data_IF_817598273912
#
_entry.id   IF_817598273912
#
_cell.length_a   1.000
_cell.length_b   1.000
_cell.length_c   1.000
_cell.angle_alpha   90.00
_cell.angle_beta   90.00
_cell.angle_gamma   90.00
#
_symmetry.space_group_name_H-M   'P 1'
#
loop_
_entity.id
_entity.type
_entity.pdbx_description
1 polymer ?
#
# COMPACT_ATOMS: atom_id res chain seq x y z
N UNK A 1 -4.14 -58.96 29.51
CA UNK A 1 -4.44 -56.99 29.39
C UNK A 1 -2.33 -57.00 29.11
N UNK A 2 -2.22 -56.05 28.15
CA UNK A 2 -0.92 -55.41 27.90
C UNK A 2 -1.25 -54.87 26.29
N UNK A 3 -0.85 -54.05 26.73
CA UNK A 3 -1.36 -52.69 25.74
C UNK A 3 -0.45 -53.08 24.51
N UNK A 4 -0.41 -52.92 23.28
CA UNK A 4 0.16 -52.42 22.00
C UNK A 4 0.96 -50.84 21.99
N UNK A 5 1.88 -50.71 21.57
CA UNK A 5 2.27 -49.45 21.26
C UNK A 5 1.52 -49.02 19.79
N UNK A 6 1.25 -47.74 20.47
CA UNK A 6 0.03 -47.13 19.27
C UNK A 6 1.33 -46.04 18.43
N UNK A 7 1.35 -45.87 17.15
CA UNK A 7 2.62 -44.86 16.89
C UNK A 7 1.88 -43.78 16.76
N UNK A 8 2.87 -42.49 17.59
CA UNK A 8 1.65 -41.43 17.55
C UNK A 8 1.44 -40.55 16.01
N UNK A 9 0.43 -40.37 16.02
CA UNK A 9 -1.03 -39.98 14.80
C UNK A 9 -0.56 -38.24 14.60
N UNK A 10 0.18 -37.97 15.37
CA UNK A 10 0.81 -36.50 15.18
C UNK A 10 1.95 -36.27 14.55
N UNK A 11 2.84 -37.11 13.94
CA UNK A 11 3.61 -37.27 13.16
C UNK A 11 3.38 -36.66 11.52
N UNK A 12 1.93 -36.20 11.29
CA UNK A 12 1.37 -36.62 9.93
C UNK A 12 0.77 -35.10 9.72
N UNK A 13 0.77 -33.96 10.62
CA UNK A 13 0.41 -32.90 10.34
C UNK A 13 1.38 -32.08 10.27
N UNK A 14 1.96 -30.69 9.80
CA UNK A 14 2.85 -29.86 9.49
C UNK A 14 2.30 -28.35 10.50
N UNK A 15 2.91 -28.32 11.54
CA UNK A 15 2.63 -27.18 12.53
C UNK A 15 2.74 -25.89 11.83
N UNK A 16 1.78 -25.13 11.84
CA UNK A 16 1.78 -23.86 10.83
C UNK A 16 1.76 -23.63 12.37
N UNK A 17 2.78 -22.49 12.56
CA UNK A 17 2.51 -21.23 13.82
C UNK A 17 2.22 -20.00 13.61
N UNK A 18 1.16 -20.22 14.29
CA UNK A 18 0.14 -18.67 13.94
C UNK A 18 0.60 -17.93 14.96
N UNK A 19 1.90 -17.25 14.83
CA UNK A 19 2.38 -15.90 15.56
C UNK A 19 1.51 -14.77 15.58
N UNK A 20 0.56 -14.38 16.77
CA UNK A 20 0.47 -13.34 16.81
C UNK A 20 1.38 -11.69 16.44
N UNK A 21 0.94 -10.89 15.85
CA UNK A 21 1.93 -9.38 15.07
C UNK A 21 2.94 -9.32 16.34
N UNK A 22 4.16 -9.48 15.88
CA UNK A 22 4.84 -9.18 16.81
C UNK A 22 5.51 -8.45 17.22
N UNK A 23 5.84 -6.76 17.51
CA UNK A 23 6.25 -5.96 17.11
C UNK A 23 7.61 -5.83 16.46
N UNK A 24 7.83 -5.33 15.52
CA UNK A 24 9.83 -5.06 15.27
C UNK A 24 10.67 -4.15 15.97
N UNK A 25 11.50 -5.08 16.57
CA UNK A 25 12.75 -4.21 17.06
C UNK A 25 13.46 -3.52 16.03
N UNK A 26 13.84 -2.38 16.81
CA UNK A 26 14.17 -1.34 15.94
C UNK A 26 15.03 -1.47 15.13
N UNK A 27 14.38 -1.08 13.79
CA UNK A 27 15.32 -0.76 12.54
C UNK A 27 15.85 0.63 12.39
N UNK A 28 17.03 0.65 11.93
CA UNK A 28 17.58 2.01 11.84
C UNK A 28 17.40 3.03 10.38
N UNK A 29 17.33 4.22 10.67
CA UNK A 29 16.82 5.12 10.00
C UNK A 29 17.22 5.05 8.28
N UNK A 30 15.97 4.66 7.69
CA UNK A 30 16.38 4.37 6.18
C UNK A 30 16.05 5.59 5.41
N UNK A 31 17.00 6.29 5.43
CA UNK A 31 17.05 7.73 4.26
C UNK A 31 16.79 6.96 3.51
N UNK A 32 15.79 7.87 2.66
CA UNK A 32 15.21 7.57 1.29
C UNK A 32 16.25 8.18 -0.09
N UNK A 33 16.91 7.13 -0.94
CA UNK A 33 18.15 7.02 -1.56
C UNK A 33 17.72 7.87 -2.90
N UNK A 34 17.40 9.44 -2.90
CA UNK A 34 17.13 9.91 -4.09
C UNK A 34 17.50 11.54 -3.83
N UNK A 35 18.18 12.27 -3.56
CA UNK A 35 19.45 13.13 -4.00
C UNK A 35 19.68 12.86 -5.73
N UNK A 36 18.77 13.80 -6.36
CA UNK A 36 19.39 14.34 -7.63
C UNK A 36 20.40 15.20 -8.09
N UNK A 37 21.19 15.05 -7.46
CA UNK A 37 22.31 15.72 -8.03
C UNK A 37 22.60 15.43 -9.34
N UNK A 38 22.28 16.78 -10.69
CA UNK A 38 22.54 16.73 -11.68
C UNK A 38 24.18 16.66 -11.71
N UNK A 39 24.57 15.97 -12.23
CA UNK A 39 25.89 15.64 -12.83
C UNK A 39 25.92 16.06 -14.68
N UNK A 40 26.76 17.02 -14.89
CA UNK A 40 27.03 17.20 -16.10
C UNK A 40 28.29 15.82 -17.08
N UNK A 41 27.47 15.51 -17.95
CA UNK A 41 27.81 14.76 -19.34
C UNK A 41 29.46 15.59 -19.35
N UNK A 42 30.26 14.82 -19.68
CA UNK A 42 31.56 15.04 -20.53
C UNK A 42 31.44 14.86 -22.36
N UNK A 43 31.72 15.96 -22.99
CA UNK A 43 31.75 15.79 -24.17
C UNK A 43 32.62 14.37 -24.68
N UNK A 44 32.91 13.46 -25.76
CA UNK A 44 33.54 12.86 -26.12
C UNK A 44 33.60 13.29 -27.94
N UNK A 45 34.73 13.03 -28.54
CA UNK A 45 34.78 13.24 -30.04
C UNK A 45 34.80 12.61 -31.12
N UNK A 46 34.66 13.12 -32.55
CA UNK A 46 34.43 12.03 -33.84
C UNK A 46 35.58 11.67 -34.18
N UNK A 47 35.17 10.53 -34.67
CA UNK A 47 35.78 9.69 -35.52
C UNK A 47 35.78 9.27 -36.35
N UNK A 48 36.29 8.75 -37.62
CA UNK A 48 36.23 8.67 -39.57
C UNK A 48 36.11 7.21 -39.84
N UNK A 49 35.84 6.89 -40.88
CA UNK A 49 35.29 6.46 -42.58
C UNK A 49 35.99 4.81 -42.42
N UNK A 50 35.26 4.20 -43.53
CA UNK A 50 35.63 2.38 -44.11
C UNK A 50 34.76 1.41 -43.59
N UNK A 51 33.89 0.93 -44.64
CA UNK A 51 33.60 1.05 -45.44
C UNK A 51 34.13 -0.78 -45.94
N UNK A 52 33.75 -1.73 -46.37
CA UNK A 52 33.29 -2.30 -47.48
C UNK A 52 32.03 -3.52 -47.29
N UNK A 53 30.60 -3.71 -47.94
CA UNK A 53 30.44 -4.81 -48.52
C UNK A 53 29.86 -5.80 -48.11
N UNK A 54 28.73 -7.06 -48.31
CA UNK A 54 28.09 -6.91 -49.43
C UNK A 54 26.90 -8.05 -49.32
N UNK A 55 25.92 -7.86 -49.45
CA UNK A 55 24.71 -8.52 -49.97
C UNK A 55 24.14 -9.11 -49.33
N UNK A 56 22.57 -9.51 -48.71
CA UNK A 56 21.38 -9.40 -49.34
C UNK A 56 20.35 -10.26 -48.21
N UNK A 57 19.31 -9.89 -47.80
CA UNK A 57 18.44 -9.42 -49.01
C UNK A 57 16.65 -8.72 -48.58
N UNK A 58 16.06 -7.96 -49.51
CA UNK A 58 14.95 -7.68 -49.85
C UNK A 58 13.27 -7.89 -48.41
N UNK A 59 13.25 -6.97 -47.94
CA UNK A 59 11.77 -6.52 -47.75
C UNK A 59 11.54 -4.68 -48.34
N UNK A 60 11.03 -4.38 -48.63
CA UNK A 60 11.12 -3.05 -49.49
C UNK A 60 10.20 -2.01 -48.28
N UNK A 61 10.53 -0.54 -48.12
CA UNK A 61 9.70 0.25 -47.31
C UNK A 61 8.74 1.01 -48.89
N UNK A 62 7.75 1.43 -48.33
CA UNK A 62 6.83 2.42 -49.55
C UNK A 62 6.34 3.70 -48.77
N UNK A 63 6.67 4.73 -48.71
CA UNK A 63 6.07 5.85 -48.02
C UNK A 63 4.76 6.37 -48.65
N UNK A 64 3.85 6.96 -47.92
CA UNK A 64 2.78 7.89 -47.95
C UNK A 64 2.36 7.58 -46.56
N UNK A 65 1.88 9.44 -46.05
CA UNK A 65 1.27 10.68 -46.64
C UNK A 65 1.23 11.51 -45.68
N UNK A 66 2.10 12.70 -46.01
CA UNK A 66 1.90 14.04 -45.19
C UNK A 66 0.79 15.04 -45.71
N UNK A 67 -0.07 14.59 -45.06
CA UNK A 67 -1.43 15.47 -45.82
C UNK A 67 -1.47 17.29 -44.96
N UNK A 68 -0.83 17.84 -45.80
CA UNK A 68 -0.78 19.32 -45.85
C UNK A 68 -2.48 19.77 -45.15
N UNK A 69 -2.48 20.40 -43.88
CA UNK A 69 -4.00 20.80 -43.56
C UNK A 69 -3.62 22.84 -44.08
N UNK A 70 -4.57 23.53 -44.63
CA UNK A 70 -4.51 24.41 -44.41
C UNK A 70 -4.80 25.38 -43.56
N UNK A 71 -3.37 26.86 -44.07
CA UNK A 71 -3.03 28.20 -42.63
C UNK A 71 -4.99 28.95 -43.00
N UNK A 72 -5.59 28.61 -42.25
CA UNK A 72 -6.64 29.25 -41.99
C UNK A 72 -6.00 30.97 -40.81
N UNK A 73 -5.58 31.85 -41.77
CA UNK A 73 -5.11 33.02 -40.60
C UNK A 73 -6.50 33.74 -40.80
N UNK A 74 -6.53 33.85 -38.98
CA UNK A 74 -7.97 35.14 -39.02
C UNK A 74 -7.41 35.79 -37.38
N UNK A 75 -7.10 36.95 -38.45
CA UNK A 75 -6.82 38.20 -37.18
C UNK A 75 -8.48 38.22 -36.31
N UNK A 76 -8.13 37.81 -35.03
CA UNK A 76 -9.30 37.97 -34.24
C UNK A 76 -8.79 38.80 -33.18
N UNK A 77 -10.32 39.58 -33.02
CA UNK A 77 -9.48 40.97 -31.94
C UNK A 77 -9.65 39.76 -30.39
N UNK A 78 -8.64 40.75 -29.75
CA UNK A 78 -8.70 40.26 -28.21
C UNK A 78 -9.51 40.53 -27.09
N UNK A 79 -10.64 39.74 -26.86
CA UNK A 79 -11.70 40.00 -26.12
C UNK A 79 -10.72 40.38 -24.37
N UNK A 80 -11.28 41.40 -23.67
CA UNK A 80 -10.53 41.50 -22.51
C UNK A 80 -11.00 40.21 -21.71
N UNK A 81 -9.84 39.44 -21.40
CA UNK A 81 -10.66 38.39 -20.31
C UNK A 81 -11.39 38.92 -18.84
N UNK A 82 -12.65 38.27 -19.10
CA UNK A 82 -13.58 38.50 -17.61
C UNK A 82 -12.64 37.87 -16.80
N UNK A 83 -12.48 38.71 -15.51
CA UNK A 83 -12.17 38.83 -14.04
C UNK A 83 -12.92 37.31 -14.11
N UNK A 84 -11.94 36.56 -13.47
CA UNK A 84 -12.59 35.06 -12.29
C UNK A 84 -12.74 35.91 -11.14
N UNK A 85 -13.89 35.49 -10.51
CA UNK A 85 -14.39 35.53 -9.62
C UNK A 85 -13.61 35.94 -8.26
N UNK A 86 -13.18 37.43 -7.73
CA UNK A 86 -11.81 36.68 -6.69
C UNK A 86 -12.63 36.24 -5.42
N UNK A 87 -12.28 34.79 -4.99
CA UNK A 87 -12.05 34.49 -3.78
C UNK A 87 -12.39 35.12 -2.50
N UNK A 88 -13.12 35.48 -2.14
CA UNK A 88 -13.55 36.72 -0.93
C UNK A 88 -12.22 36.80 -0.28
N UNK A 89 -11.45 37.88 -0.14
CA UNK A 89 -10.05 38.27 0.22
C UNK A 89 -10.19 37.63 2.04
N UNK A 90 -8.95 36.87 2.73
CA UNK A 90 -9.58 36.76 3.69
C UNK A 90 -10.43 37.19 4.98
N UNK A 91 -11.36 36.19 5.44
CA UNK A 91 -12.32 37.14 6.53
C UNK A 91 -10.90 37.13 7.61
N UNK A 92 -10.97 38.24 8.15
CA UNK A 92 -10.35 38.97 9.20
C UNK A 92 -10.57 37.87 10.08
N UNK A 93 -9.40 37.00 10.15
CA UNK A 93 -9.45 35.93 11.39
C UNK A 93 -9.56 36.84 12.65
N UNK A 94 -10.50 37.17 13.36
CA UNK A 94 -10.49 37.30 14.45
C UNK A 94 -9.58 36.66 15.49
N UNK A 95 -7.93 36.97 15.68
CA UNK A 95 -7.55 36.62 16.87
C UNK A 95 -8.24 36.12 18.42
N UNK A 96 -8.64 34.97 18.36
CA UNK A 96 -9.44 35.11 19.73
C UNK A 96 -8.76 35.82 21.11
N UNK A 97 -9.31 36.75 21.54
CA UNK A 97 -9.11 37.30 22.98
C UNK A 97 -8.85 36.47 23.21
N UNK A 98 -6.96 36.91 24.23
CA UNK A 98 -6.99 35.78 25.05
C UNK A 98 -7.16 35.35 26.28
N UNK A 99 -8.38 34.30 26.04
CA UNK A 99 -8.97 34.05 27.20
C UNK A 99 -9.31 32.25 27.28
N UNK A 100 -8.71 31.71 28.48
CA UNK A 100 -8.77 30.38 28.26
C UNK A 100 -7.63 29.50 27.26
N UNK A 101 -7.45 28.03 27.67
CA UNK A 101 -6.68 27.55 26.58
C UNK A 101 -7.58 26.63 25.80
N UNK A 102 -7.12 25.93 24.58
CA UNK A 102 -7.86 25.25 24.34
C UNK A 102 -8.46 23.97 24.81
N UNK A 103 -9.69 23.82 25.26
CA UNK A 103 -9.72 23.03 26.17
C UNK A 103 -10.46 21.43 24.46
N UNK A 104 -9.71 20.27 25.14
CA UNK A 104 -9.74 19.23 24.01
C UNK A 104 -11.00 18.66 24.18
N UNK A 105 -11.33 18.01 23.33
CA UNK A 105 -12.77 17.31 23.14
C UNK A 105 -12.98 16.17 24.15
N UNK A 106 -13.37 15.69 24.23
CA UNK A 106 -14.06 14.58 25.13
C UNK A 106 -14.12 13.60 24.19
N UNK A 107 -13.09 11.97 24.63
CA UNK A 107 -13.37 10.85 23.52
C UNK A 107 -14.74 9.89 23.71
N UNK A 108 -15.62 10.59 24.91
CA UNK A 108 -16.92 9.94 24.11
C UNK A 108 -17.63 10.29 23.77
N UNK A 109 -17.23 11.64 22.76
CA UNK A 109 -18.00 12.21 21.56
C UNK A 109 -18.04 11.17 20.53
N UNK A 110 -16.72 9.90 20.57
CA UNK A 110 -16.24 8.81 19.24
C UNK A 110 -17.19 7.77 19.79
N UNK A 111 -17.22 6.79 18.30
CA UNK A 111 -18.11 5.85 18.42
C UNK A 111 -16.88 5.19 18.82
N UNK A 112 -17.12 4.45 20.09
CA UNK A 112 -16.83 3.03 20.37
C UNK A 112 -16.56 1.86 19.67
N UNK A 113 -16.00 1.66 19.51
CA UNK A 113 -15.84 -0.47 18.81
C UNK A 113 -17.04 -1.26 19.47
N UNK A 114 -17.27 -2.17 18.45
CA UNK A 114 -18.62 -2.93 19.11
C UNK A 114 -17.65 -4.19 19.66
N UNK A 115 -17.75 -4.75 21.08
CA UNK A 115 -17.51 -5.96 21.62
C UNK A 115 -17.68 -7.12 21.17
N UNK A 116 -16.28 -7.70 21.67
CA UNK A 116 -16.24 -9.12 20.61
C UNK A 116 -16.44 -9.85 19.30
N UNK A 117 -16.19 -8.43 17.85
CA UNK A 117 -15.73 -9.04 16.81
C UNK A 117 -14.70 -9.10 16.37
N UNK A 118 -13.42 -10.07 17.62
CA UNK A 118 -12.18 -9.92 17.00
C UNK A 118 -11.92 -10.80 15.91
N UNK A 119 -10.54 -10.64 15.80
CA UNK A 119 -9.83 -11.70 14.34
C UNK A 119 -10.18 -13.28 15.05
N UNK A 120 -10.65 -13.93 14.28
CA UNK A 120 -11.25 -15.27 14.62
C UNK A 120 -11.74 -16.24 13.32
N UNK A 121 -11.19 -15.68 12.13
CA UNK A 121 -10.96 -16.83 10.92
C UNK A 121 -10.60 -17.87 12.16
N UNK A 122 -10.83 -18.93 11.87
CA UNK A 122 -10.76 -20.15 12.87
C UNK A 122 -9.33 -20.95 11.79
N UNK A 123 -8.28 -21.28 12.95
CA UNK A 123 -7.28 -22.10 12.44
C UNK A 123 -7.40 -23.20 10.79
N UNK A 124 -8.19 -23.89 10.99
CA UNK A 124 -8.96 -24.62 10.46
C UNK A 124 -9.39 -23.63 8.56
N UNK A 125 -9.96 -22.48 9.05
CA UNK A 125 -10.20 -21.77 7.33
C UNK A 125 -8.68 -21.23 7.16
N UNK A 126 -7.61 -20.78 7.94
CA UNK A 126 -6.63 -19.87 7.56
C UNK A 126 -5.97 -21.03 6.75
N UNK A 127 -6.12 -22.54 7.29
CA UNK A 127 -5.33 -23.30 6.38
C UNK A 127 -5.90 -23.81 5.16
N UNK A 128 -7.14 -23.88 5.30
CA UNK A 128 -7.58 -24.51 4.28
C UNK A 128 -7.85 -23.43 2.76
N UNK A 129 -7.44 -22.29 3.27
CA UNK A 129 -7.41 -21.00 2.04
C UNK A 129 -6.46 -20.86 1.62
N UNK A 130 -4.97 -21.39 2.66
CA UNK A 130 -3.65 -21.97 2.00
C UNK A 130 -3.12 -22.66 1.54
N UNK A 131 -3.77 -23.67 1.57
CA UNK A 131 -3.89 -24.65 0.98
C UNK A 131 -4.63 -24.79 -0.91
N UNK A 132 -5.73 -23.91 -0.61
CA UNK A 132 -6.45 -23.54 -1.95
C UNK A 132 -5.90 -22.09 -2.79
N UNK A 133 -4.58 -21.77 -2.18
CA UNK A 133 -3.73 -20.53 -2.77
C UNK A 133 -2.39 -21.22 -3.01
N UNK A 134 -2.09 -21.96 -2.38
CA UNK A 134 -0.83 -23.07 -3.15
C UNK A 134 -1.40 -23.72 -4.03
N UNK A 135 -2.76 -25.06 -4.47
CA UNK A 135 -3.03 -25.10 -5.34
C UNK A 135 -3.38 -24.04 -6.85
N UNK A 136 -3.88 -23.02 -6.52
CA UNK A 136 -4.02 -21.85 -7.65
C UNK A 136 -2.54 -21.56 -8.41
N UNK A 137 -1.61 -21.19 -7.51
CA UNK A 137 -0.66 -21.10 -8.14
C UNK A 137 0.22 -22.03 -8.91
N UNK A 138 0.22 -23.25 -8.22
CA UNK A 138 0.72 -24.41 -9.02
C UNK A 138 -0.27 -24.40 -10.29
N UNK A 139 -1.46 -24.26 -10.36
CA UNK A 139 -2.24 -24.25 -11.60
C UNK A 139 -1.49 -23.37 -12.95
N UNK A 140 -1.14 -21.89 -12.39
CA UNK A 140 -0.57 -20.96 -12.61
C UNK A 140 1.08 -21.31 -13.03
N UNK A 141 1.84 -22.74 -12.67
CA UNK A 141 2.71 -22.67 -12.86
C UNK A 141 3.56 -22.06 -12.18
N UNK A 142 3.76 -22.12 -11.03
CA UNK A 142 3.98 -21.28 -9.60
C UNK A 142 4.18 -22.31 -8.56
N UNK A 143 5.22 -23.08 -8.16
CA UNK A 143 5.24 -23.95 -7.11
C UNK A 143 6.30 -23.02 -6.30
N UNK A 144 5.62 -23.77 -5.20
CA UNK A 144 6.07 -23.00 -3.33
C UNK A 144 5.53 -23.40 -2.84
N UNK A 145 5.39 -23.01 -0.92
CA UNK A 145 4.85 -23.24 -0.26
C UNK A 145 4.38 -21.91 0.82
N UNK A 146 3.39 -22.08 1.55
CA UNK A 146 3.17 -20.87 2.40
C UNK A 146 3.43 -21.10 3.45
N UNK A 147 4.41 -20.49 4.07
CA UNK A 147 5.07 -21.12 5.46
C UNK A 147 4.63 -20.10 6.72
N UNK A 148 4.15 -19.18 6.29
CA UNK A 148 3.16 -18.47 7.97
C UNK A 148 1.96 -17.60 6.89
N UNK A 149 0.64 -17.80 8.04
CA UNK A 149 -0.19 -17.13 7.27
C UNK A 149 -0.57 -15.66 9.07
N UNK A 150 -0.81 -14.66 8.25
CA UNK A 150 -1.18 -13.66 9.07
C UNK A 150 -2.23 -12.66 9.43
N UNK A 151 -3.28 -13.29 9.72
CA UNK A 151 -4.81 -12.57 10.09
C UNK A 151 -4.80 -11.18 9.97
N UNK A 152 -5.09 -10.23 9.58
CA UNK A 152 -5.52 -8.66 9.78
C UNK A 152 -6.66 -8.32 10.05
N UNK A 153 -6.87 -7.25 9.84
CA UNK A 153 -8.65 -6.34 10.28
C UNK A 153 -9.35 -6.52 8.88
N UNK A 154 -8.73 -6.06 7.90
CA UNK A 154 -9.03 -6.08 6.26
C UNK A 154 -8.67 -7.04 5.57
N UNK A 155 -7.56 -7.64 5.68
CA UNK A 155 -6.52 -8.28 4.44
C UNK A 155 -5.96 -9.68 6.08
N UNK A 156 -5.77 -10.90 5.43
CA UNK A 156 -4.54 -11.90 5.45
C UNK A 156 -3.85 -11.39 4.78
N UNK A 157 -2.45 -11.73 5.37
CA UNK A 157 -1.28 -11.96 4.41
C UNK A 157 -0.79 -13.35 4.73
N UNK A 158 -0.57 -13.90 3.41
CA UNK A 158 0.03 -15.27 3.32
C UNK A 158 1.40 -14.35 2.74
N UNK A 159 2.47 -15.56 3.81
CA UNK A 159 3.86 -15.79 3.41
C UNK A 159 4.37 -16.88 2.32
N UNK A 160 4.42 -16.39 0.95
CA UNK A 160 4.66 -17.82 0.29
C UNK A 160 6.52 -17.90 -0.33
N UNK A 161 7.05 -18.81 0.30
CA UNK A 161 8.11 -18.96 -0.49
C UNK A 161 8.09 -19.85 -1.61
N UNK A 162 8.54 -19.17 -2.80
CA UNK A 162 9.03 -19.39 -3.84
C UNK A 162 9.97 -20.83 -4.11
N UNK A 163 9.76 -22.23 -5.13
CA UNK A 163 10.44 -22.97 -5.13
C UNK A 163 11.68 -22.08 -6.09
N UNK A 164 12.76 -23.06 -5.99
CA UNK A 164 13.82 -22.38 -6.64
C UNK A 164 14.07 -22.36 -8.13
N UNK A 165 14.17 -21.06 -8.31
CA UNK A 165 14.78 -20.29 -9.99
C UNK A 165 12.85 -19.85 -10.20
N UNK A 166 11.82 -19.98 -9.52
CA UNK A 166 10.80 -19.18 -10.08
C UNK A 166 11.09 -17.64 -9.65
N UNK A 167 11.03 -16.22 -10.85
CA UNK A 167 11.36 -15.03 -10.37
C UNK A 167 10.06 -14.68 -9.51
N UNK A 168 10.14 -13.83 -8.62
CA UNK A 168 9.34 -13.15 -7.74
C UNK A 168 8.36 -12.07 -8.97
N UNK A 169 9.04 -11.70 -9.92
CA UNK A 169 7.72 -11.05 -11.20
C UNK A 169 7.19 -11.50 -11.52
N UNK A 170 6.85 -12.74 -11.66
CA UNK A 170 5.63 -13.98 -12.15
C UNK A 170 4.87 -13.91 -11.51
N UNK A 171 5.15 -13.81 -10.17
CA UNK A 171 4.20 -14.24 -8.63
C UNK A 171 3.50 -12.72 -8.75
N UNK A 172 4.15 -11.69 -8.88
CA UNK A 172 3.70 -10.52 -8.93
C UNK A 172 2.71 -10.06 -10.15
N UNK A 173 2.64 -10.45 -11.14
CA UNK A 173 2.46 -10.58 -12.34
C UNK A 173 1.12 -11.12 -12.24
N UNK A 174 0.79 -12.34 -11.21
CA UNK A 174 -0.30 -13.10 -11.14
C UNK A 174 -1.31 -12.29 -10.28
N UNK A 175 -1.18 -10.98 -9.91
CA UNK A 175 -2.16 -10.93 -8.69
C UNK A 175 -3.77 -10.81 -9.06
N UNK A 176 -3.98 -10.14 -10.27
CA UNK A 176 -5.51 -10.36 -11.14
C UNK A 176 -6.28 -11.32 -11.12
N UNK A 177 -5.43 -12.88 -11.53
CA UNK A 177 -5.44 -13.85 -11.83
C UNK A 177 -5.63 -14.72 -10.53
N UNK A 178 -4.70 -14.67 -9.61
CA UNK A 178 -4.63 -15.26 -8.02
C UNK A 178 -6.17 -14.33 -7.14
N UNK A 179 -6.41 -13.29 -7.54
CA UNK A 179 -7.76 -12.76 -7.14
C UNK A 179 -9.12 -13.27 -7.70
N UNK A 180 -9.35 -13.64 -8.82
CA UNK A 180 -10.02 -14.40 -9.49
C UNK A 180 -10.28 -15.79 -9.19
N UNK A 181 -8.81 -16.38 -9.17
CA UNK A 181 -9.13 -18.01 -9.04
C UNK A 181 -9.62 -18.31 -7.11
N UNK A 182 -9.23 -16.78 -5.95
CA UNK A 182 -9.51 -17.30 -4.71
C UNK A 182 -10.57 -17.02 -4.73
N UNK A 183 -11.86 -16.00 -5.37
CA UNK A 183 -13.07 -15.21 -5.20
C UNK A 183 -13.15 -14.13 -4.77
N UNK A 184 -11.68 -13.40 -4.77
CA UNK A 184 -10.95 -12.00 -3.83
C UNK A 184 -11.69 -11.01 -4.56
N UNK A 185 -12.04 -9.98 -3.90
CA UNK A 185 -12.42 -8.12 -4.51
C UNK A 185 -10.82 -8.37 -5.62
N UNK A 186 -9.66 -8.24 -4.89
CA UNK A 186 -8.36 -8.30 -5.22
C UNK A 186 -7.50 -8.96 -4.54
N UNK A 187 -6.11 -8.86 -5.13
CA UNK A 187 -4.91 -9.40 -4.09
C UNK A 187 -3.87 -8.32 -4.74
N UNK A 188 -3.17 -8.78 -3.34
CA UNK A 188 -2.03 -7.48 -3.48
C UNK A 188 -1.07 -8.30 -3.34
N UNK A 189 0.39 -8.72 -4.36
CA UNK A 189 1.62 -9.36 -4.08
C UNK A 189 2.69 -8.39 -4.01
N UNK A 190 3.57 -8.53 -2.67
CA UNK A 190 5.30 -7.80 -3.00
C UNK A 190 6.10 -8.82 -2.07
N UNK A 191 6.77 -8.09 -2.77
CA UNK A 191 8.43 -8.78 -1.89
C UNK A 191 8.58 -8.50 -0.38
N UNK A 192 8.83 -9.11 0.53
CA UNK A 192 8.86 -8.79 2.05
C UNK A 192 10.52 -8.52 2.23
N UNK A 193 10.57 -7.51 2.28
CA UNK A 193 12.06 -6.71 2.84
C UNK A 193 12.74 -7.84 3.48
N UNK A 194 14.02 -8.28 3.30
CA UNK A 194 15.14 -8.99 4.25
C UNK A 194 14.57 -10.22 4.49
N UNK A 195 13.38 -11.29 3.66
CA UNK A 195 13.09 -12.58 3.83
C UNK A 195 13.01 -13.16 2.18
N UNK A 196 12.93 -14.12 1.71
CA UNK A 196 12.89 -14.59 0.78
C UNK A 196 11.57 -15.31 0.47
N UNK A 197 10.96 -14.29 0.70
CA UNK A 197 8.87 -14.54 0.98
C UNK A 197 8.68 -13.55 0.18
N UNK A 198 7.54 -13.76 -0.56
CA UNK A 198 6.68 -12.80 -1.32
C UNK A 198 5.42 -12.98 -0.24
N UNK A 199 4.66 -11.45 0.03
CA UNK A 199 3.72 -11.76 0.58
C UNK A 199 2.45 -11.44 -0.62
N UNK A 200 1.08 -11.91 -0.12
CA UNK A 200 0.16 -11.88 -0.65
C UNK A 200 -1.11 -12.07 -0.26
N UNK A 201 -1.19 -10.78 0.22
CA UNK A 201 -2.58 -10.20 0.65
C UNK A 201 -3.83 -10.57 0.27
N UNK A 202 -4.67 -10.78 0.37
CA UNK A 202 -6.27 -11.13 0.48
C UNK A 202 -6.91 -10.52 1.10
N UNK A 203 -8.07 -9.69 0.62
CA UNK A 203 -9.40 -9.11 1.71
C UNK A 203 -10.11 -10.51 2.55
N UNK A 204 -10.18 -9.96 4.04
CA UNK A 204 -10.91 -11.22 4.81
C UNK A 204 -12.69 -11.21 4.39
N UNK A 205 -13.42 -12.44 4.21
CA UNK A 205 -14.60 -12.11 3.78
C UNK A 205 -15.41 -11.09 4.39
N UNK A 206 -14.94 -11.33 6.19
CA UNK A 206 -15.55 -9.89 6.66
C UNK A 206 -14.27 -8.48 7.18
N UNK A 207 -14.51 -7.77 7.23
CA UNK A 207 -13.68 -6.87 7.41
C UNK A 207 -14.20 -6.07 8.42
N UNK A 208 -13.16 -5.87 9.14
CA UNK A 208 -13.10 -4.72 10.78
C UNK A 208 -13.30 -3.72 10.33
N UNK A 209 -13.84 -2.97 10.89
CA UNK A 209 -14.32 -1.30 11.01
C UNK A 209 -13.08 -0.79 11.75
N UNK A 210 -11.91 -0.19 11.53
CA UNK A 210 -11.31 0.71 12.31
C UNK A 210 -11.33 1.74 12.49
N UNK A 211 -11.89 1.91 14.10
CA UNK A 211 -12.78 2.93 14.53
C UNK A 211 -11.41 3.80 14.86
N UNK A 212 -11.87 5.52 15.11
CA UNK A 212 -11.03 6.81 15.17
C UNK A 212 -10.75 6.29 16.94
N UNK A 213 -11.88 5.74 17.86
CA UNK A 213 -11.81 6.20 18.87
C UNK A 213 -10.42 5.63 19.58
N UNK A 214 -10.08 4.01 19.23
CA UNK A 214 -9.27 3.05 19.42
C UNK A 214 -7.69 3.67 18.84
N UNK A 215 -7.89 4.24 17.92
CA UNK A 215 -6.50 5.30 17.62
C UNK A 215 -6.02 6.28 18.65
N UNK A 216 -7.03 6.83 19.31
CA UNK A 216 -6.94 8.01 20.19
C UNK A 216 -6.46 7.52 21.55
N UNK A 217 -7.21 6.35 21.86
CA UNK A 217 -7.28 5.38 22.97
C UNK A 217 -6.09 4.94 23.41
N UNK A 218 -5.36 4.45 22.11
CA UNK A 218 -4.10 3.87 22.28
C UNK A 218 -2.65 4.50 22.66
N UNK A 219 -2.03 3.70 23.42
CA UNK A 219 -1.03 4.08 24.13
C UNK A 219 0.29 5.02 22.94
N UNK A 220 0.14 4.24 22.15
CA UNK A 220 0.93 5.10 21.25
C UNK A 220 0.76 6.61 20.60
N UNK A 221 -0.82 6.99 20.83
CA UNK A 221 -1.42 8.51 20.49
C UNK A 221 -1.19 9.03 22.02
N UNK A 222 -1.88 8.28 23.21
CA UNK A 222 -2.01 9.39 24.12
C UNK A 222 0.05 9.70 24.91
N UNK A 223 1.03 8.46 24.96
CA UNK A 223 2.02 9.01 25.18
C UNK A 223 3.05 9.32 24.23
N UNK A 224 2.72 10.13 22.91
CA UNK A 224 3.43 10.53 21.77
C UNK A 224 3.58 11.93 22.58
N UNK A 225 5.27 12.32 21.99
CA UNK A 225 5.57 13.98 22.35
C UNK A 225 5.26 14.52 20.98
N UNK A 226 4.83 14.20 19.90
CA UNK A 226 4.72 14.69 18.05
C UNK A 226 3.66 15.77 18.44
N UNK A 227 4.20 16.97 17.99
CA UNK A 227 3.47 18.09 18.33
C UNK A 227 2.22 17.98 16.84
N UNK A 228 2.47 17.37 15.92
CA UNK A 228 1.28 17.20 14.92
C UNK A 228 1.60 15.80 14.79
N UNK A 229 1.31 15.41 15.42
CA UNK A 229 0.33 13.93 15.56
C UNK A 229 -0.73 13.38 14.56
N UNK A 230 -0.69 12.52 13.90
CA UNK A 230 -1.73 12.15 12.46
C UNK A 230 -1.80 10.76 12.78
N UNK A 231 -3.26 10.28 13.18
CA UNK A 231 -4.05 8.67 13.16
C UNK A 231 -3.98 8.56 11.64
N UNK A 232 -3.07 7.45 11.18
CA UNK A 232 -3.53 6.98 9.82
C UNK A 232 -4.28 5.65 10.18
N UNK A 233 -4.33 4.78 10.95
CA UNK A 233 -5.38 3.80 10.84
C UNK A 233 -4.42 2.76 11.66
N UNK A 234 -4.95 1.30 11.29
CA UNK A 234 -4.12 -0.17 11.67
C UNK A 234 -3.38 -0.23 10.72
N UNK A 235 -2.00 -1.10 11.35
CA UNK A 235 -1.16 -1.76 10.21
C UNK A 235 -2.35 -2.89 9.38
N UNK A 236 -1.77 -3.69 8.86
CA UNK A 236 -2.33 -5.41 8.16
C UNK A 236 -2.39 -6.11 9.67
N UNK A 237 -1.30 -6.15 10.60
CA UNK A 237 -1.41 -6.69 11.93
C UNK A 237 -2.18 -6.33 13.01
N UNK A 238 -3.25 -5.22 12.23
CA UNK A 238 -4.12 -4.27 13.37
C UNK A 238 -3.40 -3.33 14.59
N UNK A 239 -2.11 -2.78 14.20
CA UNK A 239 -0.93 -1.96 15.35
C UNK A 239 -1.68 -0.62 14.80
N UNK A 240 -2.21 -0.26 15.41
CA UNK A 240 -2.57 1.60 15.85
C UNK A 240 -1.10 2.37 14.71
N UNK A 241 -1.08 2.63 13.79
CA UNK A 241 -0.10 3.98 12.70
C UNK A 241 -0.26 5.15 13.15
N UNK A 242 0.25 5.89 13.88
CA UNK A 242 0.35 7.23 14.15
C UNK A 242 1.56 7.98 13.70
N UNK A 243 1.71 8.72 12.81
CA UNK A 243 2.53 10.06 11.72
C UNK A 243 3.04 11.00 12.26
N UNK A 244 3.75 11.24 12.59
CA UNK A 244 4.50 12.88 12.87
C UNK A 244 4.22 13.45 11.12
N UNK A 245 3.42 14.93 11.13
CA UNK A 245 3.13 15.62 9.81
C UNK A 245 4.30 16.73 9.90
N UNK A 246 5.05 16.80 11.21
CA UNK A 246 6.42 17.82 11.42
C UNK A 246 7.42 17.36 10.91
N UNK A 247 7.43 15.66 10.92
CA UNK A 247 8.82 15.47 9.71
C UNK A 247 8.55 15.20 8.58
N UNK A 248 7.41 15.23 8.41
CA UNK A 248 6.95 15.01 6.92
C UNK A 248 5.93 16.71 6.53
N UNK A 249 6.96 17.21 6.40
CA UNK A 249 6.21 18.63 6.41
C UNK A 249 5.05 19.54 5.54
N UNK A 250 5.10 18.17 4.28
CA UNK A 250 3.79 18.68 3.61
C UNK A 250 3.61 16.84 3.17
N UNK A 251 2.07 17.17 2.73
CA UNK A 251 1.84 15.42 2.59
C UNK A 251 0.21 16.07 1.23
N UNK A 252 0.53 14.77 0.45
CA UNK A 252 0.04 14.86 -0.68
C UNK A 252 -0.90 13.64 -0.26
N UNK A 253 -2.48 13.50 -0.52
CA UNK A 253 -3.29 12.49 -0.55
C UNK A 253 -4.24 13.22 -1.63
N UNK A 254 -4.17 11.54 -2.23
CA UNK A 254 -4.62 11.24 -3.91
C UNK A 254 -5.63 10.08 -3.51
N UNK A 255 -6.73 10.14 -4.54
CA UNK A 255 -7.55 8.55 -4.17
C UNK A 255 -9.09 9.32 -5.31
N UNK A 256 -9.42 8.29 -5.61
CA UNK A 256 -10.65 7.90 -6.48
C UNK A 256 -11.86 8.25 -5.33
N UNK A 257 -13.40 8.59 -5.78
CA UNK A 257 -14.09 8.96 -5.16
C UNK A 257 -14.89 7.27 -4.31
N UNK A 258 -15.19 7.21 -3.10
CA UNK A 258 -15.45 6.61 -2.46
C UNK A 258 -14.16 5.77 -1.95
N UNK A 259 -12.70 6.05 -2.17
CA UNK A 259 -11.44 5.54 -1.66
C UNK A 259 -11.07 6.00 -0.19
N UNK A 260 -12.32 6.69 0.60
CA UNK A 260 -11.99 6.77 2.34
C UNK A 260 -10.70 7.98 1.63
N UNK A 261 -10.61 8.69 1.14
CA UNK A 261 -10.13 10.11 1.33
C UNK A 261 -10.69 10.95 2.14
N UNK A 262 -11.99 11.56 1.82
CA UNK A 262 -12.46 12.64 2.91
C UNK A 262 -12.41 12.02 4.49
N UNK A 263 -12.93 10.78 4.53
CA UNK A 263 -12.73 10.20 5.83
C UNK A 263 -11.37 10.11 6.15
N UNK A 264 -10.07 9.77 5.50
CA UNK A 264 -8.99 9.70 5.72
C UNK A 264 -8.29 11.27 6.53
N UNK A 265 -8.68 12.60 5.98
CA UNK A 265 -8.65 14.08 5.98
C UNK A 265 -9.34 14.38 7.15
N UNK A 266 -10.42 13.99 7.47
CA UNK A 266 -11.21 14.22 8.49
C UNK A 266 -10.62 13.45 9.56
N UNK A 267 -10.59 12.03 9.65
CA UNK A 267 -9.32 12.00 10.60
C UNK A 267 -8.07 12.24 11.23
N UNK A 268 -7.22 12.90 10.07
CA UNK A 268 -5.77 13.68 10.12
C UNK A 268 -6.38 14.79 10.83
N UNK A 269 -7.46 16.20 10.60
CA UNK A 269 -8.19 16.89 11.40
C UNK A 269 -8.36 16.68 12.95
N UNK A 270 -9.14 15.35 13.45
CA UNK A 270 -9.56 14.82 14.18
C UNK A 270 -8.45 14.52 15.45
N UNK A 271 -6.91 14.11 14.67
CA UNK A 271 -6.07 14.17 15.35
C UNK A 271 -5.44 14.93 16.09
N UNK A 272 -5.28 16.29 14.83
CA UNK A 272 -4.58 17.45 15.80
C UNK A 272 -6.00 18.00 16.64
N UNK A 273 -7.09 17.92 16.81
CA UNK A 273 -7.60 18.58 17.55
C UNK A 273 -8.25 17.86 18.85
N UNK A 274 -7.99 16.78 18.70
CA UNK A 274 -7.34 15.86 20.08
C UNK A 274 -6.02 15.84 21.06
N UNK A 275 -5.41 16.84 20.28
CA UNK A 275 -4.24 17.00 21.16
C UNK A 275 -3.36 18.36 21.06
#
# INVERSE_FOLDING_TARGET
VSASAAADVTALFRVIECVPGQAPSAQPDVFPANSNKAVAEPSVPAGRAARQARMAAAVAPAASSAASAPIVQRVGEAVPAARAPSLPMAGKVAQPETGEGYELPSEELLQQPPEGQGFYMSQERLEQNADLLESVLEDFGVRGEIIHVRPGPVVTLYEFEPAPGVKSSRVIGLADDIARSMSAVSARVAVVPGRNVIGIELPNETRETVYFRELIESQGFRKTSCKLALCLGKTIGGEPVIAELAKMPHLLVAGTTGSGKSVAINTMILSLLYR
#
